data_IF_433567568699
#
_entry.id   IF_433567568699
#
_cell.length_a   1.000
_cell.length_b   1.000
_cell.length_c   1.000
_cell.angle_alpha   90.00
_cell.angle_beta   90.00
_cell.angle_gamma   90.00
#
_symmetry.space_group_name_H-M   'P 1'
#
loop_
_entity.id
_entity.type
_entity.pdbx_description
1 polymer ?
#
# COMPACT_ATOMS: atom_id res chain seq x y z
N UNK A 1 -6.32 -34.72 4.83
CA UNK A 1 -6.74 -33.44 4.30
C UNK A 1 -5.75 -32.34 4.57
N UNK A 2 -5.04 -32.13 4.66
CA UNK A 2 -4.16 -30.70 5.14
C UNK A 2 -4.72 -29.66 4.11
N UNK A 3 -5.79 -28.75 3.99
CA UNK A 3 -5.93 -27.90 3.22
C UNK A 3 -4.77 -26.54 2.80
N UNK A 4 -4.46 -26.32 1.51
CA UNK A 4 -3.31 -25.60 1.54
C UNK A 4 -3.44 -24.02 1.94
N UNK A 5 -2.73 -23.89 3.47
CA UNK A 5 -3.00 -22.57 3.82
C UNK A 5 -2.14 -21.59 2.79
N UNK A 6 -3.47 -20.52 2.77
CA UNK A 6 -3.58 -19.62 1.80
C UNK A 6 -2.60 -18.99 1.83
N UNK A 7 -2.35 -18.66 0.21
CA UNK A 7 -0.83 -17.95 0.15
C UNK A 7 -1.11 -16.37 0.42
N UNK A 8 -0.24 -16.12 1.52
CA UNK A 8 -0.26 -14.79 1.76
C UNK A 8 0.27 -14.14 0.53
N UNK A 9 -0.39 -13.29 0.42
CA UNK A 9 0.52 -12.13 -0.87
C UNK A 9 0.83 -11.17 0.16
N UNK A 10 2.23 -10.95 -0.08
CA UNK A 10 2.70 -10.08 0.88
C UNK A 10 2.45 -8.52 -0.56
N UNK A 11 1.47 -7.67 -0.77
CA UNK A 11 1.78 -6.51 -1.47
C UNK A 11 2.54 -5.57 -0.65
N UNK A 12 3.41 -4.72 -1.69
CA UNK A 12 4.39 -4.13 -1.42
C UNK A 12 5.79 -4.22 -0.88
N UNK A 13 6.03 -5.52 -1.64
CA UNK A 13 7.56 -5.32 -1.33
C UNK A 13 8.18 -4.33 -1.94
N UNK A 14 9.14 -3.78 -1.01
CA UNK A 14 9.99 -2.54 -1.91
C UNK A 14 10.72 -3.38 -3.30
N UNK A 15 11.06 -4.09 -3.67
CA UNK A 15 11.79 -4.70 -4.61
C UNK A 15 10.77 -4.63 -5.90
N UNK A 16 9.52 -4.13 -5.70
CA UNK A 16 8.64 -4.54 -6.84
C UNK A 16 7.32 -3.26 -6.42
N UNK A 17 8.20 -2.18 -5.62
CA UNK A 17 6.94 -0.85 -5.55
C UNK A 17 7.40 -0.46 -6.98
N UNK A 18 6.18 0.00 -7.51
CA UNK A 18 6.28 1.45 -9.00
C UNK A 18 5.89 2.84 -8.04
N UNK A 19 6.60 3.28 -9.12
CA UNK A 19 6.73 4.69 -8.78
C UNK A 19 5.44 5.56 -9.27
N UNK A 20 4.75 6.66 -8.15
CA UNK A 20 3.85 7.06 -9.08
C UNK A 20 4.46 8.12 -10.15
N UNK A 21 3.93 8.34 -11.01
CA UNK A 21 3.94 9.57 -11.98
C UNK A 21 3.37 10.61 -11.59
N UNK A 22 3.67 11.84 -11.09
CA UNK A 22 3.13 12.73 -10.55
C UNK A 22 2.33 13.74 -11.47
N UNK A 23 2.46 13.48 -12.75
CA UNK A 23 1.73 14.44 -13.76
C UNK A 23 0.64 13.92 -14.15
N UNK A 24 0.12 12.81 -13.74
CA UNK A 24 -1.25 11.88 -13.34
C UNK A 24 -2.33 12.49 -12.38
N UNK A 25 -3.24 12.50 -12.38
CA UNK A 25 -4.45 13.21 -11.36
C UNK A 25 -4.43 12.60 -10.91
N UNK A 26 -4.83 12.71 -8.85
CA UNK A 26 -4.69 11.90 -8.36
C UNK A 26 -6.62 11.90 -8.57
N UNK A 27 -6.92 11.02 -8.04
CA UNK A 27 -8.98 10.74 -8.36
C UNK A 27 -9.03 10.51 -7.13
N UNK A 28 -8.80 9.82 -6.08
CA UNK A 28 -8.94 10.39 -4.15
C UNK A 28 -7.89 10.13 -3.46
N UNK A 29 -7.50 10.90 -2.20
CA UNK A 29 -6.49 10.40 -1.19
C UNK A 29 -7.50 11.01 0.10
N UNK A 30 -6.51 10.65 1.12
CA UNK A 30 -7.02 10.29 2.38
C UNK A 30 -6.72 8.92 3.33
N UNK A 31 -6.68 9.55 4.80
CA UNK A 31 -6.39 8.30 5.76
C UNK A 31 -7.29 7.12 5.99
N UNK A 32 -6.75 6.18 5.28
CA UNK A 32 -7.26 4.77 5.22
C UNK A 32 -6.40 3.68 6.52
N UNK A 33 -7.07 3.21 7.22
CA UNK A 33 -6.41 1.92 8.19
C UNK A 33 -5.66 1.08 7.34
N UNK A 34 -5.16 0.24 7.10
CA UNK A 34 -4.49 -1.03 6.51
C UNK A 34 -4.11 -1.95 7.71
N UNK A 35 -4.61 -3.60 7.29
CA UNK A 35 -4.28 -4.53 7.76
C UNK A 35 -2.96 -4.40 7.42
N UNK A 36 -1.92 -4.79 8.60
CA UNK A 36 -0.66 -5.80 8.84
C UNK A 36 -1.06 -7.52 8.18
N UNK A 37 -0.24 -7.89 7.25
CA UNK A 37 -0.22 -8.85 6.85
C UNK A 37 0.08 -9.71 8.07
N UNK A 38 1.00 -10.01 8.58
CA UNK A 38 1.85 -10.00 9.50
C UNK A 38 0.44 -11.08 10.72
N UNK A 39 0.75 -12.57 10.93
CA UNK A 39 0.08 -12.64 11.91
C UNK A 39 -1.04 -12.33 13.31
N UNK A 40 -0.09 -10.89 13.92
CA UNK A 40 -0.69 -10.30 14.55
C UNK A 40 -2.10 -9.26 14.51
N UNK A 41 -2.46 -9.12 13.09
CA UNK A 41 -3.59 -8.54 12.13
C UNK A 41 -3.83 -7.37 12.95
N UNK A 42 -2.81 -6.40 12.98
CA UNK A 42 -3.05 -5.05 13.15
C UNK A 42 -2.88 -4.03 12.40
N UNK A 43 -3.73 -2.96 12.68
CA UNK A 43 -4.50 -2.21 11.58
C UNK A 43 -3.41 -0.68 12.03
N UNK A 44 -3.15 -0.09 10.91
CA UNK A 44 -1.97 0.67 10.76
C UNK A 44 -2.62 1.97 9.85
N UNK A 45 -2.82 3.38 10.25
CA UNK A 45 -3.30 4.60 9.61
C UNK A 45 -2.33 5.02 8.69
N UNK A 46 -2.57 5.06 7.20
CA UNK A 46 -1.98 5.31 6.23
C UNK A 46 -2.43 6.32 5.23
N UNK A 47 -1.34 7.63 5.02
CA UNK A 47 -1.95 8.68 3.86
C UNK A 47 -2.31 7.54 2.36
N UNK A 48 -3.30 7.22 1.87
CA UNK A 48 -3.40 6.74 0.81
C UNK A 48 -3.67 7.51 -0.54
N UNK A 49 -3.63 6.89 -1.85
CA UNK A 49 -3.48 8.02 -3.10
C UNK A 49 -3.81 6.91 -4.12
N UNK A 50 -5.01 7.31 -4.91
CA UNK A 50 -5.43 6.58 -6.20
C UNK A 50 -5.23 7.19 -7.00
N UNK A 51 -4.27 6.95 -7.93
CA UNK A 51 -4.28 7.90 -9.19
C UNK A 51 -3.06 6.46 -10.51
N UNK A 52 -3.80 6.72 -11.46
CA UNK A 52 -3.45 6.47 -12.79
C UNK A 52 -4.15 4.30 -12.38
N UNK A 53 -5.50 4.03 -11.54
CA UNK A 53 -6.15 2.58 -11.68
C UNK A 53 -4.64 2.28 -10.29
N UNK A 54 -3.88 2.73 -9.99
CA UNK A 54 -2.61 2.33 -8.86
C UNK A 54 -3.08 2.86 -7.50
N UNK A 55 -3.21 2.25 -5.81
CA UNK A 55 -3.40 2.13 -4.83
C UNK A 55 -2.02 2.59 -4.39
N UNK A 56 -1.62 3.81 -4.27
CA UNK A 56 -0.17 4.08 -2.92
C UNK A 56 -0.70 4.37 -1.74
N UNK A 57 0.19 4.23 -0.91
CA UNK A 57 0.70 4.31 0.16
C UNK A 57 1.57 5.09 0.79
N UNK A 58 1.84 5.97 2.20
CA UNK A 58 2.65 6.36 2.43
C UNK A 58 3.00 6.21 4.19
N UNK A 59 4.25 6.61 4.67
CA UNK A 59 3.79 6.41 6.34
C UNK A 59 3.76 8.15 6.92
N UNK A 60 3.38 8.78 6.21
CA UNK A 60 2.77 10.30 6.82
C UNK A 60 2.27 11.04 5.50
N UNK A 61 1.61 12.16 6.26
CA UNK A 61 1.29 13.37 5.25
C UNK A 61 2.27 14.15 4.94
N UNK A 62 3.83 14.02 4.99
CA UNK A 62 4.70 14.68 4.72
C UNK A 62 6.27 13.61 4.01
N UNK A 63 5.84 13.82 2.83
CA UNK A 63 7.46 13.55 2.47
C UNK A 63 8.24 12.47 3.09
N UNK A 64 8.31 11.92 2.49
CA UNK A 64 9.76 10.68 2.30
C UNK A 64 9.38 9.86 0.57
N UNK A 65 10.66 10.39 0.14
CA UNK A 65 11.12 10.16 -0.98
C UNK A 65 11.32 8.38 -1.19
N UNK A 66 10.25 7.98 -0.63
CA UNK A 66 10.53 6.13 -0.72
C UNK A 66 9.08 6.40 -1.37
N UNK A 67 9.40 5.38 -3.13
CA UNK A 67 8.61 5.01 -3.51
C UNK A 67 7.06 4.17 -3.22
N UNK A 68 5.78 4.83 -3.32
CA UNK A 68 4.82 4.46 -2.83
C UNK A 68 4.67 2.86 -2.46
N UNK A 69 4.55 1.97 -1.71
CA UNK A 69 4.38 0.64 -1.69
C UNK A 69 2.47 0.32 -2.79
N UNK A 70 2.68 -0.49 -3.26
CA UNK A 70 1.63 -0.81 -3.99
C UNK A 70 0.90 -2.18 -3.52
N UNK A 71 -0.70 -1.86 -3.23
CA UNK A 71 -1.31 -3.04 -2.58
C UNK A 71 -1.78 -3.52 -3.95
#
# INVERSE_FOLDING_TARGET
NLKPGGKVHCFGKRDHSIKRNPNIPVVVRGWLYKQDSSGMRLWKRKWFVLSDYCLFYYKGEFTSIIPPLVV
#
